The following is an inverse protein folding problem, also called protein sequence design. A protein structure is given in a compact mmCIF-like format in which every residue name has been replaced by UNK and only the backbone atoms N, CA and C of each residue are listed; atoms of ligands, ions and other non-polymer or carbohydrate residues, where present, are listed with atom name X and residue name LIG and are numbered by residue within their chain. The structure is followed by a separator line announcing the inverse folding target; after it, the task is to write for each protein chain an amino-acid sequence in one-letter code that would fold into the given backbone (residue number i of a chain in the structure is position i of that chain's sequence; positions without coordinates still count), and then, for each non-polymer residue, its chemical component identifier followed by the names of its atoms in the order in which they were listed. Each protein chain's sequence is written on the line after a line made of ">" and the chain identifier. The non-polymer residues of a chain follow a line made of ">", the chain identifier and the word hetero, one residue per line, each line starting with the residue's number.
data_IF_965041837832
#
_entry.id   IF_965041837832
#
_cell.length_a   1.000
_cell.length_b   1.000
_cell.length_c   1.000
_cell.angle_alpha   90.00
_cell.angle_beta   90.00
_cell.angle_gamma   90.00
#
_symmetry.space_group_name_H-M   'P 1'
#
loop_
_entity.id
_entity.type
_entity.pdbx_description
1 polymer ?
#
# COMPACT_ATOMS: atom_id res chain seq x y z
N UNK A 1 -14.90 -2.05 -23.84
CA UNK A 1 -15.85 -2.50 -23.03
C UNK A 1 -16.50 -1.06 -23.18
N UNK A 2 -17.68 -0.92 -22.46
CA UNK A 2 -18.63 0.71 -22.17
C UNK A 2 -17.78 1.80 -21.61
N UNK A 3 -17.55 2.81 -21.99
CA UNK A 3 -17.08 3.91 -21.50
C UNK A 3 -17.83 4.24 -19.89
N UNK A 4 -17.11 4.50 -18.40
CA UNK A 4 -17.59 5.18 -17.58
C UNK A 4 -17.60 6.23 -17.09
N UNK A 5 -18.64 6.63 -16.49
CA UNK A 5 -18.95 8.14 -16.41
C UNK A 5 -18.72 8.84 -14.73
N UNK A 6 -18.34 9.62 -14.53
CA UNK A 6 -18.22 10.19 -13.21
C UNK A 6 -18.67 11.34 -13.57
N UNK A 7 -20.00 12.19 -13.42
CA UNK A 7 -20.91 13.26 -14.01
C UNK A 7 -20.59 13.42 -15.59
N UNK A 8 -19.90 14.69 -15.73
CA UNK A 8 -19.55 14.79 -17.11
C UNK A 8 -18.18 14.01 -17.79
N UNK A 9 -17.26 13.75 -16.74
CA UNK A 9 -15.99 13.42 -17.27
C UNK A 9 -16.03 11.36 -17.58
N UNK A 10 -15.49 11.01 -18.53
CA UNK A 10 -14.79 9.68 -18.72
C UNK A 10 -13.74 9.56 -17.97
N UNK A 11 -14.04 8.24 -16.99
CA UNK A 11 -12.79 7.77 -16.37
C UNK A 11 -11.94 6.70 -17.44
N UNK A 12 -10.55 7.31 -16.97
CA UNK A 12 -9.37 6.77 -17.94
C UNK A 12 -9.05 5.34 -17.14
N UNK A 13 -9.30 5.04 -15.87
CA UNK A 13 -8.82 3.58 -15.25
C UNK A 13 -10.14 3.75 -14.13
N UNK A 14 -10.63 2.73 -14.18
CA UNK A 14 -10.93 1.83 -12.79
C UNK A 14 -10.31 1.00 -11.87
N UNK A 15 -10.09 1.30 -10.76
CA UNK A 15 -9.45 0.60 -9.77
C UNK A 15 -11.04 -0.17 -8.41
N UNK A 16 -10.67 -1.38 -8.77
CA UNK A 16 -11.54 -2.17 -7.88
C UNK A 16 -10.98 -2.91 -6.51
N UNK A 17 -11.49 -2.34 -5.68
CA UNK A 17 -10.59 -2.70 -4.07
C UNK A 17 -9.84 -1.07 -3.49
N UNK A 18 -10.39 -0.71 -2.54
CA UNK A 18 -9.67 0.18 -1.48
C UNK A 18 -9.11 -0.27 -0.96
N UNK A 19 -8.43 -1.46 -0.82
CA UNK A 19 -7.12 -1.99 0.04
C UNK A 19 -5.67 -1.40 -0.60
N UNK A 20 -4.47 -1.37 0.34
CA UNK A 20 -3.58 -0.58 0.50
C UNK A 20 -3.20 -1.04 -1.33
N UNK A 21 -2.86 -2.02 -1.58
CA UNK A 21 -2.74 -2.12 -3.08
C UNK A 21 -3.36 -1.07 -4.28
N UNK A 22 -4.92 -1.19 -4.47
CA UNK A 22 -5.75 -0.39 -4.76
C UNK A 22 -5.90 1.17 -4.72
N UNK A 23 -5.61 1.41 -3.61
CA UNK A 23 -5.44 3.03 -2.95
C UNK A 23 -3.81 3.58 -3.93
N UNK A 24 -3.12 2.61 -3.21
CA UNK A 24 -1.54 2.66 -4.22
C UNK A 24 -1.43 3.10 -5.75
N UNK A 25 -2.28 2.30 -6.36
CA UNK A 25 -2.56 2.25 -8.23
C UNK A 25 -3.29 3.12 -8.46
N UNK A 26 -4.05 3.63 -8.04
CA UNK A 26 -4.85 5.02 -7.37
C UNK A 26 -4.36 6.09 -7.36
N UNK A 27 -3.84 6.63 -6.48
CA UNK A 27 -3.05 7.94 -6.55
C UNK A 27 -1.79 8.20 -7.30
N UNK A 28 -0.80 6.78 -7.65
CA UNK A 28 -0.07 6.73 -8.26
C UNK A 28 -0.64 7.42 -10.06
N UNK A 29 -1.27 6.55 -10.24
CA UNK A 29 -2.32 7.12 -11.37
C UNK A 29 -2.47 8.36 -11.70
N UNK A 30 -3.40 9.25 -10.80
CA UNK A 30 -3.69 9.98 -10.55
C UNK A 30 -2.97 11.08 -10.81
N UNK A 31 -1.89 10.49 -10.01
CA UNK A 31 -0.43 11.86 -10.37
C UNK A 31 0.31 12.11 -11.76
N UNK A 32 0.02 11.08 -12.46
CA UNK A 32 0.13 11.18 -13.71
C UNK A 32 -1.00 11.68 -14.62
N UNK A 33 -2.09 12.08 -14.21
CA UNK A 33 -3.30 13.10 -14.73
C UNK A 33 -4.42 11.82 -15.25
N UNK A 34 -4.28 10.94 -14.67
CA UNK A 34 -5.85 9.79 -15.22
C UNK A 34 -6.70 10.29 -14.43
N UNK A 35 -7.95 10.52 -14.95
CA UNK A 35 -9.58 10.35 -14.47
C UNK A 35 -9.59 8.82 -13.64
N UNK A 36 -9.25 8.43 -12.53
CA UNK A 36 -9.51 7.09 -11.61
C UNK A 36 -11.10 7.44 -11.09
N UNK A 37 -11.56 6.16 -11.20
CA UNK A 37 -12.64 6.01 -10.08
C UNK A 37 -12.03 4.52 -9.59
N UNK A 38 -12.06 4.98 -8.42
CA UNK A 38 -12.07 3.97 -7.29
C UNK A 38 -13.16 3.42 -6.47
N UNK A 39 -13.38 1.93 -6.87
CA UNK A 39 -14.57 1.22 -6.16
C UNK A 39 -14.26 0.54 -5.15
N UNK A 40 -15.05 0.21 -4.20
CA UNK A 40 -15.02 -0.59 -2.87
C UNK A 40 -15.39 -0.21 -1.69
N UNK A 41 -15.65 -0.72 -0.80
CA UNK A 41 -16.33 -0.52 0.66
C UNK A 41 -15.36 0.97 1.34
N UNK A 42 -16.22 1.57 1.80
CA UNK A 42 -15.57 2.47 2.99
C UNK A 42 -14.98 1.80 4.17
N UNK A 43 -13.77 0.94 4.32
CA UNK A 43 -13.36 0.63 5.20
C UNK A 43 -12.50 0.88 5.77
N UNK A 44 -11.66 1.06 6.72
CA UNK A 44 -10.40 1.02 7.66
C UNK A 44 -9.71 0.03 7.15
N UNK A 45 -8.24 -0.08 6.90
CA UNK A 45 -7.44 -1.07 7.23
C UNK A 45 -7.63 -1.68 8.62
N UNK A 46 -7.91 -3.39 8.31
CA UNK A 46 -7.73 -3.98 9.63
C UNK A 46 -6.28 -4.99 9.85
N UNK A 47 -6.12 -5.30 8.12
CA UNK A 47 -5.01 -6.37 8.69
C UNK A 47 -3.38 -5.01 8.64
N UNK A 48 -2.90 -6.05 9.73
CA UNK A 48 -1.34 -5.33 9.81
C UNK A 48 -0.25 -5.95 8.74
N UNK A 49 0.69 -5.14 7.80
CA UNK A 49 1.27 -5.22 6.96
C UNK A 49 2.52 -4.79 7.51
N UNK A 50 3.27 -6.32 7.20
CA UNK A 50 5.27 -5.82 7.24
C UNK A 50 6.04 -5.36 5.54
N UNK A 51 6.87 -4.64 5.76
CA UNK A 51 7.52 -4.26 4.54
C UNK A 51 9.03 -3.89 5.07
N UNK A 52 10.01 -4.49 3.80
CA UNK A 52 10.99 -3.98 3.83
C UNK A 52 11.19 -2.59 4.14
N UNK A 53 12.13 -2.40 5.61
CA UNK A 53 12.51 -0.79 5.60
C UNK A 53 12.87 -0.04 4.66
N UNK A 54 13.65 -0.07 3.98
CA UNK A 54 14.56 0.48 2.74
C UNK A 54 13.26 0.66 1.23
N UNK A 55 12.84 -0.90 1.02
CA UNK A 55 11.88 -0.53 -0.40
C UNK A 55 10.83 0.52 -0.10
N UNK A 56 10.33 0.35 1.42
CA UNK A 56 9.42 1.57 1.59
C UNK A 56 9.77 2.62 1.57
N UNK A 57 10.95 3.28 2.19
CA UNK A 57 11.64 4.55 2.07
C UNK A 57 11.96 4.95 0.61
N UNK A 58 12.45 3.68 -0.01
CA UNK A 58 12.31 4.50 -1.98
C UNK A 58 11.29 4.63 -2.76
N UNK A 59 10.05 4.51 -1.51
CA UNK A 59 8.00 4.61 -2.05
C UNK A 59 7.76 6.01 -1.48
N UNK A 60 8.96 6.69 -0.40
CA UNK A 60 8.71 7.81 0.25
C UNK A 60 7.51 7.82 0.97
N UNK A 61 6.92 6.36 1.56
CA UNK A 61 6.38 5.89 2.48
C UNK A 61 6.76 5.69 4.49
N UNK A 62 8.02 6.44 4.39
CA UNK A 62 8.92 6.49 5.48
C UNK A 62 8.15 6.72 6.64
N UNK A 63 6.86 7.70 6.32
CA UNK A 63 6.23 8.46 7.30
C UNK A 63 5.29 7.09 7.71
N UNK A 64 4.86 6.49 7.30
CA UNK A 64 4.09 5.26 7.69
C UNK A 64 4.63 4.15 8.37
N UNK A 65 5.79 3.98 8.80
CA UNK A 65 6.06 2.54 9.34
C UNK A 65 6.10 3.00 10.93
N UNK A 66 5.74 2.81 11.77
CA UNK A 66 5.28 2.33 12.81
C UNK A 66 6.24 2.01 14.37
N UNK A 67 6.99 0.66 13.27
CA UNK A 67 7.86 0.12 13.85
C UNK A 67 9.00 -0.71 12.98
N UNK A 68 10.26 -0.97 13.42
CA UNK A 68 11.53 -1.71 12.90
C UNK A 68 12.14 -2.70 13.57
N UNK A 69 12.00 -3.87 12.93
CA UNK A 69 12.79 -4.47 13.32
C UNK A 69 14.31 -4.75 12.26
N UNK A 70 15.34 -4.42 13.18
CA UNK A 70 16.83 -4.02 12.53
C UNK A 70 17.33 -5.51 11.56
N UNK A 71 17.27 -6.81 12.59
CA UNK A 71 17.50 -8.15 12.28
C UNK A 71 16.54 -8.95 12.08
N UNK A 72 15.98 -9.62 10.47
CA UNK A 72 15.08 -10.58 10.25
C UNK A 72 15.22 -11.80 10.45
N UNK A 73 14.77 -12.80 10.84
CA UNK A 73 14.77 -14.03 10.20
C UNK A 73 13.79 -14.74 9.92
N UNK A 74 14.42 -15.69 8.91
CA UNK A 74 12.97 -16.92 8.62
C UNK A 74 13.23 -18.00 9.26
N UNK A 75 11.91 -18.91 9.62
CA UNK A 75 12.36 -20.19 10.01
C UNK A 75 11.38 -21.22 8.96
N UNK A 76 11.97 -21.81 8.52
CA UNK A 76 11.50 -22.67 7.17
C UNK A 76 11.05 -23.78 7.74
N UNK A 77 12.05 -25.05 9.13
CA UNK A 77 11.92 -25.64 9.87
C UNK A 77 11.89 -25.14 11.19
N UNK A 78 11.38 -26.34 12.36
CA UNK A 78 10.78 -25.80 13.37
C UNK A 78 12.17 -25.25 14.24
N UNK A 79 13.38 -25.11 13.86
CA UNK A 79 14.51 -24.90 14.60
C UNK A 79 16.04 -24.19 14.34
N UNK A 80 15.70 -24.31 12.99
CA UNK A 80 17.18 -23.15 12.40
C UNK A 80 16.76 -21.94 12.07
N UNK A 81 16.90 -21.19 12.48
CA UNK A 81 16.62 -19.40 11.80
C UNK A 81 17.76 -19.39 10.96
N UNK A 82 17.08 -18.97 9.94
CA UNK A 82 18.28 -18.42 8.23
C UNK A 82 17.94 -16.80 8.88
N UNK A 83 19.18 -15.97 8.94
CA UNK A 83 19.65 -14.64 9.08
C UNK A 83 19.25 -14.16 7.86
N UNK A 84 18.20 -12.53 7.46
CA UNK A 84 18.07 -12.14 6.92
C UNK A 84 18.78 -11.19 6.63
N UNK A 85 18.99 -10.55 7.83
CA UNK A 85 20.27 -9.29 7.69
C UNK A 85 19.62 -8.58 7.28
N UNK A 86 18.14 -7.99 7.23
CA UNK A 86 17.69 -7.15 6.54
C UNK A 86 16.47 -6.40 7.37
N UNK A 87 16.04 -5.23 7.44
CA UNK A 87 14.90 -4.40 8.25
C UNK A 87 14.05 -4.67 7.80
N UNK A 88 12.73 -4.70 8.83
CA UNK A 88 11.53 -4.99 8.96
C UNK A 88 11.01 -4.19 9.38
N UNK A 89 9.67 -3.45 8.48
CA UNK A 89 9.19 -2.43 9.50
C UNK A 89 7.45 -2.93 9.52
N UNK A 90 6.62 -2.65 10.72
CA UNK A 90 5.27 -2.91 10.22
C UNK A 90 4.74 -1.43 10.14
N UNK A 91 3.71 -1.29 9.27
CA UNK A 91 3.23 -0.59 8.91
C UNK A 91 2.09 0.14 9.70
N UNK A 92 1.92 1.21 10.20
CA UNK A 92 0.24 2.15 10.68
C UNK A 92 -0.18 1.96 9.39
N UNK A 93 -1.33 1.48 9.74
CA UNK A 93 -2.91 0.89 8.83
C UNK A 93 -3.37 2.59 8.62
N UNK A 94 -3.10 3.49 9.57
CA UNK A 94 -3.97 4.75 9.67
C UNK A 94 -3.61 5.49 8.94
N UNK A 95 -1.73 5.38 9.35
CA UNK A 95 -1.00 6.57 8.61
C UNK A 95 -0.87 6.16 7.23
N UNK A 96 -0.79 5.00 6.41
CA UNK A 96 -1.19 4.62 5.22
C UNK A 96 -2.21 4.95 4.47
N UNK A 97 -3.32 4.69 5.84
CA UNK A 97 -4.77 4.87 4.62
C UNK A 97 -4.57 6.68 4.51
N UNK A 98 -4.09 7.22 5.34
CA UNK A 98 -4.44 8.68 5.53
C UNK A 98 -3.19 9.34 4.03
N UNK A 99 -2.16 8.88 3.94
CA UNK A 99 -0.86 8.79 2.70
C UNK A 99 -1.47 8.66 1.52
N UNK A 100 -2.20 7.47 1.32
CA UNK A 100 -2.61 7.36 -0.12
C UNK A 100 -4.08 8.07 -0.15
N UNK A 101 -4.71 8.27 0.32
CA UNK A 101 -5.87 8.73 0.00
C UNK A 101 -5.48 10.66 -0.28
N UNK A 102 -3.85 11.11 -0.45
CA UNK A 102 -3.64 12.40 -0.43
C UNK A 102 -3.34 12.62 -1.98
#
# INVERSE_FOLDING_TARGET
>A
LPRIYTGDNVLDLVVIGCGPAGLALAAESAKLGLNVGLVGPDLPFTNNYGVWEDEFKDLGLACCIEHVWRDTVVYLDENDPISIGRAYGRVSRHLLHEELLK
#
